data_IF_164295956209
#
_entry.id   IF_164295956209
#
_cell.length_a   1.000
_cell.length_b   1.000
_cell.length_c   1.000
_cell.angle_alpha   90.00
_cell.angle_beta   90.00
_cell.angle_gamma   90.00
#
_symmetry.space_group_name_H-M   'P 1'
#
loop_
_entity.id
_entity.type
_entity.pdbx_description
1 polymer ?
#
# COMPACT_ATOMS: atom_id res chain seq x y z
N UNK A 1 -12.21 -9.45 12.27
CA UNK A 1 -11.15 -8.89 12.24
C UNK A 1 -11.37 -8.05 11.07
N UNK A 2 -11.19 -8.06 9.58
CA UNK A 2 -11.43 -7.76 8.36
C UNK A 2 -12.57 -6.57 8.21
N UNK A 3 -13.53 -7.41 8.54
CA UNK A 3 -14.59 -6.64 7.86
C UNK A 3 -14.95 -5.50 9.25
N UNK A 4 -15.03 -5.65 10.57
CA UNK A 4 -15.35 -4.78 11.52
C UNK A 4 -14.25 -4.09 11.95
N UNK A 5 -12.95 -4.25 11.44
CA UNK A 5 -11.58 -3.71 12.82
C UNK A 5 -11.16 -4.30 13.46
N UNK A 6 -9.69 -4.45 13.72
CA UNK A 6 -9.23 -5.03 15.12
C UNK A 6 -10.10 -4.73 16.65
N UNK A 7 -11.01 -3.27 16.53
CA UNK A 7 -11.05 -3.27 18.13
C UNK A 7 -12.56 -3.88 17.71
N UNK A 8 -13.09 -4.49 16.86
CA UNK A 8 -14.56 -5.26 17.31
C UNK A 8 -14.55 -6.45 18.23
N UNK A 9 -13.63 -7.36 18.28
CA UNK A 9 -13.45 -8.18 19.50
C UNK A 9 -13.44 -7.58 20.72
N UNK A 10 -13.48 -6.42 20.97
CA UNK A 10 -13.74 -5.74 22.76
C UNK A 10 -15.08 -5.73 22.81
N UNK A 11 -16.15 -6.12 21.60
CA UNK A 11 -17.47 -5.35 22.05
C UNK A 11 -18.13 -7.20 21.48
N UNK A 12 -17.32 -8.45 21.65
CA UNK A 12 -18.05 -9.60 21.07
C UNK A 12 -18.11 -10.32 22.68
N UNK A 13 -19.20 -11.29 22.47
CA UNK A 13 -19.17 -12.05 23.51
C UNK A 13 -19.36 -13.87 22.35
N UNK A 14 -18.73 -14.29 22.73
CA UNK A 14 -18.27 -15.73 22.05
C UNK A 14 -19.64 -17.06 22.89
N UNK A 15 -20.14 -17.39 21.99
CA UNK A 15 -21.08 -18.43 21.92
C UNK A 15 -20.66 -19.80 21.92
N UNK A 16 -20.29 -20.44 22.62
CA UNK A 16 -20.19 -21.89 21.93
C UNK A 16 -21.11 -23.01 22.66
N UNK A 17 -21.71 -23.63 21.91
CA UNK A 17 -23.00 -24.55 22.02
C UNK A 17 -22.65 -25.99 21.49
N UNK A 18 -23.50 -26.64 22.19
CA UNK A 18 -23.03 -27.95 22.70
C UNK A 18 -22.53 -28.72 23.87
N UNK A 19 -23.12 -27.54 24.84
CA UNK A 19 -22.61 -27.66 26.27
C UNK A 19 -23.52 -29.31 27.04
N UNK A 20 -24.17 -29.83 26.36
CA UNK A 20 -24.46 -31.40 26.66
C UNK A 20 -23.15 -32.44 25.87
N UNK A 21 -23.09 -31.97 24.86
CA UNK A 21 -21.32 -32.87 24.55
C UNK A 21 -20.02 -32.71 25.18
N UNK A 22 -20.00 -31.22 25.71
CA UNK A 22 -19.19 -30.81 26.24
C UNK A 22 -19.05 -31.81 27.63
N UNK A 23 -20.20 -31.50 28.51
CA UNK A 23 -20.16 -32.29 29.78
C UNK A 23 -20.00 -33.79 29.61
N UNK A 24 -20.40 -34.50 28.34
CA UNK A 24 -20.86 -35.87 28.33
C UNK A 24 -19.10 -35.99 28.09
N UNK A 25 -18.60 -34.98 27.10
CA UNK A 25 -16.78 -35.50 27.24
C UNK A 25 -15.87 -35.37 28.71
N UNK A 26 -16.13 -34.23 29.36
CA UNK A 26 -15.32 -34.25 30.41
C UNK A 26 -16.24 -35.47 31.71
N UNK A 27 -17.30 -35.81 31.25
CA UNK A 27 -17.90 -37.04 32.41
C UNK A 27 -16.83 -38.11 32.23
N UNK A 28 -16.37 -38.35 30.87
CA UNK A 28 -15.51 -39.56 30.24
C UNK A 28 -13.59 -39.26 30.40
N UNK A 29 -13.31 -38.49 30.31
CA UNK A 29 -11.55 -37.64 31.05
C UNK A 29 -11.11 -37.71 32.64
N UNK A 30 -9.87 -38.25 32.44
CA UNK A 30 -9.57 -38.45 33.82
C UNK A 30 -9.09 -36.84 33.89
N UNK A 31 -9.39 -36.37 34.78
CA UNK A 31 -9.16 -35.00 35.45
C UNK A 31 -10.62 -34.02 35.01
N UNK A 32 -11.18 -33.13 36.26
CA UNK A 32 -12.16 -32.43 36.09
C UNK A 32 -11.79 -30.92 34.80
N UNK A 33 -11.65 -30.77 34.17
CA UNK A 33 -11.31 -29.30 33.66
C UNK A 33 -12.58 -28.85 32.80
N UNK A 34 -12.77 -27.86 34.06
CA UNK A 34 -13.68 -26.06 33.71
C UNK A 34 -13.50 -26.01 31.91
N UNK A 35 -14.76 -25.64 32.15
CA UNK A 35 -14.73 -25.04 30.72
C UNK A 35 -13.97 -23.94 30.11
N UNK A 36 -13.76 -23.17 30.71
CA UNK A 36 -12.91 -21.78 31.03
C UNK A 36 -11.18 -22.24 30.51
N UNK A 37 -10.87 -23.56 31.42
CA UNK A 37 -9.64 -23.71 31.44
C UNK A 37 -9.66 -24.57 29.63
N UNK A 38 -10.90 -25.14 29.58
CA UNK A 38 -10.75 -25.91 28.03
C UNK A 38 -10.44 -24.84 26.70
N UNK A 39 -11.15 -23.67 27.06
CA UNK A 39 -11.24 -22.77 26.34
C UNK A 39 -9.96 -21.70 26.03
N UNK A 40 -9.37 -22.01 27.40
CA UNK A 40 -7.71 -20.95 27.14
C UNK A 40 -7.33 -22.54 26.29
N UNK A 41 -6.92 -23.50 26.58
CA UNK A 41 -6.36 -24.40 26.25
C UNK A 41 -6.90 -24.51 24.14
N UNK A 42 -7.90 -24.65 23.81
CA UNK A 42 -8.52 -24.73 22.51
C UNK A 42 -8.98 -23.93 21.80
N UNK A 43 -9.12 -22.57 22.34
CA UNK A 43 -9.11 -21.45 21.30
C UNK A 43 -8.18 -20.57 21.98
N UNK A 44 -7.30 -20.17 22.74
CA UNK A 44 -6.57 -19.25 22.83
C UNK A 44 -6.38 -17.51 22.70
N UNK A 45 -5.82 -17.66 20.81
CA UNK A 45 -6.35 -16.27 20.21
C UNK A 45 -7.15 -15.51 20.46
N UNK A 46 -8.52 -16.78 20.85
CA UNK A 46 -10.04 -15.72 20.45
C UNK A 46 -10.57 -15.42 21.62
N UNK A 47 -10.27 -16.38 23.05
CA UNK A 47 -10.09 -16.31 23.84
C UNK A 47 -9.74 -15.04 24.22
N UNK A 48 -8.76 -14.43 24.22
CA UNK A 48 -7.56 -13.41 24.73
C UNK A 48 -8.35 -12.46 23.87
N UNK A 49 -8.49 -12.65 22.55
CA UNK A 49 -9.12 -11.18 22.02
C UNK A 49 -10.15 -11.06 22.51
N UNK A 50 -11.32 -11.94 22.87
CA UNK A 50 -12.92 -11.30 24.03
C UNK A 50 -12.31 -11.37 25.20
N UNK A 51 -11.47 -11.32 25.38
CA UNK A 51 -11.22 -11.06 27.55
C UNK A 51 -11.60 -12.09 27.48
N UNK A 52 -11.80 -13.23 27.90
CA UNK A 52 -12.52 -14.46 28.09
C UNK A 52 -14.22 -14.66 28.16
N UNK A 53 -14.52 -13.70 27.31
CA UNK A 53 -16.59 -13.56 27.36
C UNK A 53 -16.66 -14.43 26.23
N UNK A 54 -16.79 -15.85 26.86
CA UNK A 54 -17.15 -17.56 26.44
C UNK A 54 -18.10 -18.08 27.10
N UNK A 55 -18.86 -17.97 26.82
CA UNK A 55 -20.25 -18.48 27.14
C UNK A 55 -20.38 -20.14 26.54
N UNK A 56 -20.59 -21.16 27.23
CA UNK A 56 -21.38 -22.55 26.89
C UNK A 56 -22.77 -23.22 26.78
N UNK A 57 -23.53 -22.91 26.03
CA UNK A 57 -24.98 -23.13 25.61
C UNK A 57 -25.46 -24.62 25.44
N UNK A 58 -26.21 -25.25 26.04
CA UNK A 58 -26.81 -26.36 26.15
C UNK A 58 -27.90 -25.97 25.73
N UNK A 59 -28.25 -26.11 24.23
CA UNK A 59 -29.71 -25.36 23.87
C UNK A 59 -30.76 -26.61 23.66
N UNK A 60 -29.70 -27.69 24.19
CA UNK A 60 -31.26 -29.11 24.48
C UNK A 60 -31.73 -29.17 26.20
N UNK A 61 -30.87 -27.99 27.03
CA UNK A 61 -31.61 -28.15 28.59
C UNK A 61 -32.94 -28.44 28.53
N UNK A 62 -33.59 -28.73 29.67
CA UNK A 62 -34.90 -28.72 29.54
C UNK A 62 -35.28 -28.09 30.81
N UNK A 63 -34.40 -28.46 31.88
CA UNK A 63 -34.38 -27.60 33.16
C UNK A 63 -34.36 -25.91 32.93
N UNK A 64 -35.72 -25.02 33.50
CA UNK A 64 -35.95 -23.85 33.32
C UNK A 64 -34.75 -22.94 34.11
N UNK A 65 -34.70 -23.35 35.49
CA UNK A 65 -33.59 -22.97 36.28
C UNK A 65 -31.53 -22.70 35.61
N UNK A 66 -32.03 -23.67 35.37
CA UNK A 66 -30.47 -24.10 34.07
C UNK A 66 -30.36 -22.94 32.99
N UNK A 67 -31.40 -23.52 32.02
CA UNK A 67 -31.78 -21.96 30.81
C UNK A 67 -31.53 -20.63 31.72
N UNK A 68 -32.48 -20.66 32.15
CA UNK A 68 -32.34 -19.11 33.41
C UNK A 68 -30.97 -18.37 33.40
N UNK A 69 -29.90 -19.63 33.87
CA UNK A 69 -28.71 -19.50 34.62
C UNK A 69 -27.86 -19.16 33.18
N UNK A 70 -27.93 -19.78 31.89
CA UNK A 70 -27.17 -19.58 30.59
C UNK A 70 -27.15 -18.40 29.90
N UNK A 71 -28.67 -17.81 30.67
CA UNK A 71 -29.29 -16.65 29.76
C UNK A 71 -28.59 -15.57 30.39
N UNK A 72 -28.72 -15.37 31.82
CA UNK A 72 -28.02 -14.60 33.22
C UNK A 72 -26.53 -14.25 32.69
N UNK A 73 -25.85 -15.31 32.33
CA UNK A 73 -24.36 -14.59 32.44
C UNK A 73 -23.98 -14.28 31.11
N UNK A 74 -24.81 -14.81 29.89
CA UNK A 74 -24.38 -14.03 28.39
C UNK A 74 -25.15 -12.18 28.94
N UNK A 75 -25.85 -12.02 29.39
CA UNK A 75 -26.56 -10.97 30.30
C UNK A 75 -25.56 -9.85 30.72
N UNK A 76 -24.58 -10.60 31.98
CA UNK A 76 -23.95 -10.39 32.97
C UNK A 76 -22.17 -9.73 32.09
N UNK A 77 -22.20 -10.46 30.55
CA UNK A 77 -21.30 -10.26 30.14
C UNK A 77 -21.42 -8.82 29.39
N UNK A 78 -23.32 -8.99 28.89
CA UNK A 78 -23.38 -7.65 27.92
C UNK A 78 -23.06 -6.42 28.71
N UNK A 79 -24.10 -6.80 30.13
CA UNK A 79 -23.76 -5.38 30.93
C UNK A 79 -22.58 -5.02 31.44
N UNK A 80 -21.29 -5.77 31.32
CA UNK A 80 -19.88 -5.35 31.56
C UNK A 80 -19.17 -5.22 30.66
N UNK A 81 -19.72 -5.77 29.74
CA UNK A 81 -19.31 -4.67 27.96
C UNK A 81 -19.43 -3.38 28.30
N UNK A 82 -21.02 -2.92 28.19
CA UNK A 82 -22.01 -2.01 28.54
C UNK A 82 -20.85 -0.75 29.01
N UNK A 83 -20.73 -1.52 30.51
CA UNK A 83 -19.53 -0.72 31.49
C UNK A 83 -18.34 -0.13 31.15
N UNK A 84 -17.72 -1.32 30.66
CA UNK A 84 -16.19 -0.91 30.31
C UNK A 84 -15.87 -0.33 29.27
N UNK A 85 -16.37 -0.58 27.91
CA UNK A 85 -16.19 -0.34 26.61
C UNK A 85 -17.24 0.54 25.93
N UNK A 86 -18.60 0.58 26.31
CA UNK A 86 -20.07 1.23 25.67
C UNK A 86 -20.35 0.12 24.85
N UNK A 87 -21.21 0.81 24.07
CA UNK A 87 -22.09 -0.19 22.98
C UNK A 87 -21.07 0.25 21.83
N UNK A 88 -20.87 -0.99 20.74
CA UNK A 88 -21.36 -0.48 19.68
C UNK A 88 -21.84 0.90 18.80
N UNK A 89 -20.85 1.59 18.29
CA UNK A 89 -21.51 2.77 17.36
C UNK A 89 -21.73 3.13 16.42
N UNK A 90 -22.44 3.72 16.26
CA UNK A 90 -22.73 4.29 14.33
C UNK A 90 -21.25 4.31 13.51
N UNK A 91 -20.07 4.81 14.64
CA UNK A 91 -18.73 5.12 13.77
C UNK A 91 -18.35 4.38 13.97
N UNK A 92 -18.34 2.95 14.62
CA UNK A 92 -17.62 1.59 14.52
C UNK A 92 -18.76 1.09 13.08
N UNK A 93 -19.89 1.05 12.92
CA UNK A 93 -20.69 0.76 11.49
C UNK A 93 -20.10 1.50 10.37
N UNK A 94 -19.50 2.61 10.45
CA UNK A 94 -18.87 3.58 9.24
C UNK A 94 -17.52 2.76 9.37
N UNK A 95 -16.87 2.60 10.06
CA UNK A 95 -15.24 2.49 9.83
C UNK A 95 -15.60 0.81 9.21
N UNK A 96 -16.63 0.02 9.61
CA UNK A 96 -17.11 -1.23 8.69
C UNK A 96 -16.99 -1.72 7.52
N UNK A 97 -17.95 -0.56 7.49
CA UNK A 97 -18.69 0.05 6.02
C UNK A 97 -17.44 0.07 5.17
N UNK A 98 -16.46 1.21 5.42
CA UNK A 98 -15.21 1.53 4.79
C UNK A 98 -14.36 0.11 4.55
N UNK A 99 -13.96 -0.18 5.96
CA UNK A 99 -12.57 -1.59 5.53
C UNK A 99 -13.98 -2.87 4.67
N UNK A 100 -14.90 -2.58 4.57
CA UNK A 100 -15.43 -3.44 3.87
C UNK A 100 -15.45 -2.54 1.76
N UNK A 101 -15.57 -1.56 1.89
CA UNK A 101 -15.44 -0.80 0.85
C UNK A 101 -14.08 -1.22 0.26
N UNK A 102 -13.13 -0.90 1.17
CA UNK A 102 -11.60 -1.38 0.62
C UNK A 102 -11.38 -2.78 0.04
N UNK A 103 -11.87 -3.42 0.92
CA UNK A 103 -11.60 -5.06 0.29
C UNK A 103 -12.35 -5.72 -0.97
N UNK A 104 -13.58 -4.87 -1.13
CA UNK A 104 -14.47 -5.25 -2.41
C UNK A 104 -13.06 -4.80 -3.57
N UNK A 105 -12.18 -3.03 -3.32
CA UNK A 105 -11.58 -2.83 -4.06
C UNK A 105 -10.14 -3.60 -4.33
N UNK A 106 -10.06 -3.99 -3.21
CA UNK A 106 -8.94 -4.84 -3.14
C UNK A 106 -8.81 -5.91 -3.69
N UNK A 107 -9.90 -6.76 -4.32
CA UNK A 107 -10.23 -7.63 -5.62
C UNK A 107 -9.52 -7.29 -6.45
N UNK A 108 -10.08 -6.01 -7.04
CA UNK A 108 -9.87 -5.43 -8.70
C UNK A 108 -7.92 -4.68 -8.43
N UNK A 109 -7.52 -4.77 -7.46
CA UNK A 109 -6.25 -3.87 -7.59
C UNK A 109 -5.08 -5.34 -8.22
N UNK A 110 -5.15 -6.47 -8.22
CA UNK A 110 -4.05 -7.06 -9.26
C UNK A 110 -4.44 -7.06 -10.28
N UNK A 111 -5.40 -6.79 -10.97
CA UNK A 111 -5.66 -6.33 -12.70
C UNK A 111 -4.56 -4.83 -12.59
N UNK A 112 -5.39 -4.03 -12.02
CA UNK A 112 -5.29 -2.46 -12.08
C UNK A 112 -3.51 -2.44 -11.54
N UNK A 113 -3.04 -3.47 -10.63
CA UNK A 113 -1.18 -3.23 -10.71
C UNK A 113 -1.05 -3.46 -12.22
N UNK A 114 -1.20 -4.58 -12.70
CA UNK A 114 -0.51 -5.02 -14.18
C UNK A 114 -0.97 -4.20 -15.04
N UNK A 115 -1.80 -3.63 -15.53
CA UNK A 115 -2.12 -2.70 -16.04
C UNK A 115 -1.31 -1.30 -15.71
N UNK A 116 -1.32 -0.92 -14.43
CA UNK A 116 0.14 0.35 -14.30
C UNK A 116 1.48 -0.31 -15.18
N UNK A 117 1.57 -1.42 -14.56
CA UNK A 117 3.21 -1.98 -14.65
C UNK A 117 3.48 -2.04 -16.28
N UNK A 118 2.31 -2.07 -17.12
CA UNK A 118 2.53 -2.19 -18.26
C UNK A 118 2.68 -0.62 -18.89
N UNK A 119 1.51 -0.01 -18.52
CA UNK A 119 2.12 1.18 -18.74
C UNK A 119 3.24 1.98 -18.48
N UNK A 120 4.09 1.85 -16.92
CA UNK A 120 5.52 1.98 -16.63
C UNK A 120 6.48 1.50 -17.82
N UNK A 121 6.23 0.28 -18.51
CA UNK A 121 7.14 -0.14 -19.53
C UNK A 121 7.20 0.34 -20.58
N UNK A 122 6.10 0.44 -21.24
CA UNK A 122 5.73 1.31 -22.34
C UNK A 122 6.38 2.94 -22.28
N UNK A 123 6.30 3.30 -20.92
CA UNK A 123 7.18 4.88 -21.21
C UNK A 123 8.67 4.85 -20.52
N UNK A 124 9.44 4.35 -19.48
CA UNK A 124 10.51 3.76 -20.03
C UNK A 124 10.91 3.26 -21.31
N UNK A 125 10.62 2.77 -21.80
CA UNK A 125 11.29 2.21 -23.30
C UNK A 125 10.86 3.47 -24.08
N UNK A 126 9.86 4.24 -23.88
CA UNK A 126 9.76 5.46 -24.96
C UNK A 126 10.94 6.62 -24.46
N UNK A 127 10.99 6.58 -23.06
CA UNK A 127 12.40 7.31 -22.40
C UNK A 127 13.76 6.49 -22.63
N UNK A 128 13.79 5.46 -22.70
CA UNK A 128 15.35 5.06 -23.41
C UNK A 128 15.55 5.34 -24.80
N UNK A 129 14.04 5.53 -26.23
CA UNK A 129 14.38 5.90 -27.41
C UNK A 129 14.67 7.50 -26.91
N UNK A 130 14.09 8.26 -26.06
CA UNK A 130 14.32 9.50 -26.48
C UNK A 130 15.73 9.96 -25.86
N UNK A 131 16.30 9.06 -25.26
CA UNK A 131 17.82 8.82 -24.30
C UNK A 131 18.54 8.73 -25.33
N UNK A 132 18.53 8.28 -26.28
CA UNK A 132 19.73 7.15 -27.20
C UNK A 132 19.55 8.09 -28.55
N UNK A 133 18.26 8.87 -28.87
CA UNK A 133 18.45 9.41 -30.13
C UNK A 133 18.99 10.89 -30.01
N UNK A 134 19.87 11.47 -30.57
CA UNK A 134 20.31 12.78 -30.37
C UNK A 134 19.49 13.70 -30.84
N UNK A 135 18.71 13.49 -31.96
CA UNK A 135 17.71 14.09 -32.16
C UNK A 135 16.23 14.24 -32.10
N UNK A 136 16.33 13.99 -30.91
CA UNK A 136 14.89 13.83 -29.87
C UNK A 136 13.96 15.07 -30.05
N UNK A 137 12.78 14.83 -30.20
CA UNK A 137 11.62 16.32 -30.33
C UNK A 137 11.51 16.65 -29.45
N UNK A 138 11.49 17.79 -28.83
CA UNK A 138 10.51 18.44 -28.09
C UNK A 138 8.88 17.59 -27.71
N UNK A 139 8.55 17.22 -28.64
CA UNK A 139 7.42 16.85 -28.60
C UNK A 139 7.17 15.42 -28.55
N UNK A 140 8.23 14.65 -28.61
CA UNK A 140 8.57 13.01 -27.84
C UNK A 140 8.78 13.28 -26.27
N UNK A 141 9.32 14.51 -25.81
CA UNK A 141 9.75 14.77 -24.39
C UNK A 141 8.54 14.88 -23.54
N UNK A 142 7.50 16.23 -24.51
CA UNK A 142 6.34 16.63 -23.40
C UNK A 142 5.44 15.53 -23.63
N UNK A 143 5.61 14.63 -24.86
CA UNK A 143 4.40 13.30 -24.63
C UNK A 143 4.51 12.57 -23.25
N UNK A 144 6.02 12.35 -23.01
CA UNK A 144 6.24 11.04 -21.83
C UNK A 144 5.94 11.89 -20.84
N UNK A 145 6.52 13.55 -20.49
CA UNK A 145 5.74 14.18 -19.66
C UNK A 145 4.10 14.14 -19.26
N UNK A 146 3.65 13.83 -20.40
CA UNK A 146 1.96 14.12 -19.78
C UNK A 146 1.73 12.76 -20.22
N UNK A 147 2.28 11.57 -20.32
CA UNK A 147 1.70 10.13 -19.98
C UNK A 147 2.21 10.10 -18.55
N UNK A 148 3.16 10.53 -17.90
CA UNK A 148 3.67 10.31 -16.78
C UNK A 148 2.83 11.02 -15.30
N UNK A 149 2.46 12.06 -16.22
CA UNK A 149 1.28 12.80 -15.32
C UNK A 149 -0.19 12.61 -15.40
N UNK A 150 -0.57 11.75 -16.39
CA UNK A 150 -2.05 10.67 -16.63
C UNK A 150 -2.03 9.84 -15.70
N UNK A 151 -0.87 8.94 -15.83
CA UNK A 151 -0.60 7.53 -15.20
C UNK A 151 -0.92 7.74 -13.67
N UNK A 152 0.45 9.15 -13.33
CA UNK A 152 -0.13 9.20 -11.41
C UNK A 152 -1.65 9.75 -11.11
N UNK A 153 -2.44 10.44 -12.04
CA UNK A 153 -3.51 10.82 -11.75
C UNK A 153 -4.23 9.84 -11.83
N UNK A 154 -4.42 8.94 -12.85
CA UNK A 154 -5.18 7.80 -12.66
C UNK A 154 -5.19 6.84 -11.49
N UNK A 155 -3.74 6.42 -10.95
CA UNK A 155 -3.42 6.06 -9.93
C UNK A 155 -4.20 6.36 -8.62
N UNK A 156 -3.66 7.89 -8.50
CA UNK A 156 -5.18 8.80 -7.42
C UNK A 156 -6.20 8.34 -7.57
N UNK A 157 -6.99 8.65 -8.39
CA UNK A 157 -8.38 8.07 -8.94
C UNK A 157 -8.98 7.32 -8.83
N UNK A 158 -8.41 6.04 -9.10
CA UNK A 158 -8.34 4.44 -9.00
C UNK A 158 -7.74 4.19 -7.31
N UNK A 159 -7.17 5.02 -6.70
CA UNK A 159 -7.19 4.45 -5.48
C UNK A 159 -7.68 4.71 -4.61
N UNK A 160 -8.54 5.84 -4.49
CA UNK A 160 -10.20 6.08 -3.72
C UNK A 160 -9.82 7.18 -2.48
N UNK A 161 -8.31 6.94 -1.95
CA UNK A 161 -7.58 7.11 -0.88
C UNK A 161 -7.74 6.13 0.16
N UNK A 162 -7.92 5.07 -0.65
CA UNK A 162 -7.72 3.29 0.44
C UNK A 162 -5.87 3.35 0.64
N UNK A 163 -5.57 3.92 -0.32
CA UNK A 163 -4.00 3.89 0.24
C UNK A 163 -3.56 2.20 -0.41
N UNK A 164 -4.02 1.66 -1.38
CA UNK A 164 -3.35 0.13 -1.85
C UNK A 164 -2.67 0.28 -2.85
N UNK A 165 -2.72 1.61 -3.40
CA UNK A 165 -1.84 1.60 -5.02
C UNK A 165 -0.36 2.57 -4.20
N UNK A 166 -0.62 2.43 -3.25
CA UNK A 166 0.94 3.37 -2.89
C UNK A 166 1.85 2.85 -3.57
N UNK A 167 2.26 1.55 -4.05
CA UNK A 167 3.38 0.96 -4.44
C UNK A 167 3.38 1.46 -6.04
N UNK A 168 2.23 1.58 -6.55
CA UNK A 168 1.92 2.01 -7.69
C UNK A 168 2.52 3.28 -8.11
N UNK A 169 1.95 4.33 -7.16
CA UNK A 169 2.40 5.61 -7.10
C UNK A 169 3.66 6.40 -6.81
N UNK A 170 4.28 5.15 -6.03
CA UNK A 170 6.00 5.19 -5.96
C UNK A 170 6.50 4.57 -7.07
N UNK A 171 6.68 3.48 -7.91
CA UNK A 171 6.39 3.18 -9.14
C UNK A 171 6.93 4.35 -9.99
N UNK A 172 5.28 4.84 -10.27
CA UNK A 172 5.46 6.32 -11.46
C UNK A 172 5.92 7.40 -10.78
N UNK A 173 6.13 8.06 -9.55
CA UNK A 173 7.09 8.96 -9.16
C UNK A 173 8.76 8.47 -9.64
N UNK A 174 9.33 6.98 -9.23
CA UNK A 174 10.34 7.07 -10.09
C UNK A 174 10.60 7.19 -11.39
N UNK A 175 9.87 6.51 -12.26
CA UNK A 175 9.84 6.72 -13.72
C UNK A 175 9.98 8.63 -13.98
N UNK A 176 9.07 9.29 -13.40
CA UNK A 176 9.29 10.70 -13.01
C UNK A 176 10.65 11.40 -12.61
N UNK A 177 11.38 10.96 -11.81
CA UNK A 177 12.74 11.24 -11.33
C UNK A 177 13.65 10.57 -12.35
N UNK A 178 13.33 9.49 -13.28
CA UNK A 178 14.13 9.11 -14.10
C UNK A 178 14.07 10.13 -15.39
N UNK A 179 12.96 10.13 -15.53
CA UNK A 179 12.51 11.16 -17.13
C UNK A 179 13.24 12.64 -16.54
N UNK A 180 13.39 12.88 -15.48
CA UNK A 180 13.67 14.72 -15.13
C UNK A 180 15.49 14.27 -15.19
N UNK A 181 16.07 13.24 -15.04
CA UNK A 181 17.54 13.05 -15.00
C UNK A 181 17.64 12.78 -16.31
N UNK A 182 17.56 12.05 -17.12
CA UNK A 182 17.49 11.79 -18.68
C UNK A 182 17.31 13.48 -19.30
N UNK A 183 16.63 13.79 -18.91
CA UNK A 183 16.21 15.68 -19.28
C UNK A 183 17.17 16.20 -19.21
N UNK A 184 18.02 16.32 -17.77
CA UNK A 184 18.70 17.16 -17.63
C UNK A 184 20.07 16.94 -18.17
N UNK A 185 20.76 15.17 -17.96
CA UNK A 185 21.51 14.95 -18.82
C UNK A 185 21.72 15.43 -20.50
N UNK A 186 20.69 14.98 -21.06
CA UNK A 186 20.58 16.02 -22.81
C UNK A 186 20.81 17.29 -22.72
N UNK A 187 20.01 18.39 -21.73
CA UNK A 187 20.76 19.52 -21.61
C UNK A 187 22.17 20.21 -21.36
N UNK A 188 22.91 19.31 -20.49
CA UNK A 188 24.32 19.26 -20.08
C UNK A 188 25.04 18.77 -21.61
N UNK A 189 24.80 17.51 -21.84
CA UNK A 189 25.59 17.38 -23.14
C UNK A 189 25.42 18.33 -24.59
N UNK A 190 24.49 18.88 -24.54
CA UNK A 190 23.90 19.74 -25.35
C UNK A 190 24.43 21.07 -25.20
N UNK A 191 25.11 21.75 -24.05
CA UNK A 191 25.78 22.62 -23.38
C UNK A 191 27.52 22.34 -23.85
N UNK A 192 27.69 21.30 -23.49
CA UNK A 192 29.39 21.29 -23.44
C UNK A 192 29.94 20.59 -25.05
N UNK A 193 29.14 20.44 -26.00
CA UNK A 193 28.77 20.16 -27.39
C UNK A 193 29.17 21.63 -28.06
N UNK A 194 28.57 22.83 -27.44
CA UNK A 194 27.89 24.27 -27.54
C UNK A 194 29.53 24.90 -27.34
N UNK A 195 29.93 24.35 -26.20
CA UNK A 195 31.41 24.74 -25.62
C UNK A 195 32.38 24.54 -26.24
N UNK A 196 32.67 23.46 -26.81
CA UNK A 196 33.57 22.49 -27.77
C UNK A 196 33.62 22.96 -29.06
N UNK A 197 32.87 23.55 -29.39
CA UNK A 197 32.43 24.07 -30.92
C UNK A 197 32.73 25.28 -30.90
N UNK A 198 32.71 25.96 -29.41
CA UNK A 198 33.26 27.43 -29.88
C UNK A 198 34.93 27.55 -28.95
N UNK A 199 35.17 26.47 -28.59
CA UNK A 199 37.17 26.38 -28.34
C UNK A 199 37.48 26.09 -29.17
N UNK A 200 36.82 25.33 -30.21
CA UNK A 200 37.79 24.53 -31.37
C UNK A 200 38.02 26.03 -32.70
N UNK A 201 36.27 26.49 -32.83
CA UNK A 201 36.23 27.77 -33.65
C UNK A 201 37.80 28.82 -33.41
N UNK A 202 38.00 29.49 -31.92
CA UNK A 202 38.96 30.11 -31.33
C UNK A 202 40.57 29.10 -31.48
N UNK A 203 40.58 28.03 -31.27
CA UNK A 203 41.82 26.97 -31.62
C UNK A 203 41.78 27.65 -32.79
N UNK A 204 41.14 27.52 -33.96
CA UNK A 204 41.42 27.56 -35.36
C UNK A 204 41.66 29.24 -35.75
N UNK A 205 40.90 30.42 -34.87
CA UNK A 205 41.57 31.43 -35.22
C UNK A 205 43.17 31.62 -34.63
N UNK A 206 43.60 31.38 -33.70
CA UNK A 206 44.74 31.22 -33.38
C UNK A 206 45.96 30.47 -34.19
N UNK A 207 45.55 29.91 -34.71
CA UNK A 207 46.06 29.08 -36.26
C UNK A 207 46.43 30.02 -37.34
N UNK A 208 45.36 30.51 -37.59
CA UNK A 208 45.37 31.41 -38.77
C UNK A 208 46.28 32.38 -38.45
N UNK A 209 45.72 33.19 -37.41
CA UNK A 209 46.83 34.33 -36.56
C UNK A 209 48.18 34.30 -36.70
N UNK A 210 48.74 32.66 -36.27
CA UNK A 210 50.40 32.55 -36.49
C UNK A 210 50.83 32.34 -37.87
N UNK A 211 50.22 31.99 -38.82
CA UNK A 211 50.04 31.55 -40.65
C UNK A 211 50.08 33.04 -40.74
N UNK A 212 49.53 34.15 -40.58
CA UNK A 212 49.56 35.58 -40.89
C UNK A 212 50.16 36.38 -40.29
N UNK A 213 51.10 36.21 -39.59
CA UNK A 213 51.99 36.79 -38.64
C UNK A 213 53.23 37.06 -39.56
N UNK A 214 52.95 38.61 -40.11
CA UNK A 214 54.11 39.54 -40.87
C UNK A 214 55.55 39.07 -40.62
N UNK A 215 55.99 38.14 -41.53
CA UNK A 215 57.58 39.27 -41.81
C UNK A 215 57.82 40.54 -41.38
N UNK A 216 58.20 40.44 -40.18
CA UNK A 216 58.97 41.98 -39.97
C UNK A 216 60.74 41.60 -40.16
N UNK A 217 61.04 42.06 -41.60
CA UNK A 217 62.20 42.10 -42.00
C UNK A 217 62.90 43.40 -41.38
N UNK A 218 63.93 42.67 -40.40
CA UNK A 218 65.22 43.84 -40.23
C UNK A 218 66.27 43.62 -40.26
N UNK A 219 66.91 43.59 -41.15
CA UNK A 219 68.40 43.51 -41.58
C UNK A 219 68.69 44.84 -41.23
N UNK A 220 70.14 44.79 -39.97
CA UNK A 220 70.94 45.97 -40.21
C UNK A 220 72.36 45.03 -39.14
N UNK A 221 73.10 45.27 -40.02
CA UNK A 221 74.87 45.02 -39.44
C UNK A 221 75.24 44.06 -38.85
#
# INVERSE_FOLDING_TARGET
KTIFGNDFMQHVIVVVTGGDLFQIEMEYQEGDISFDEWCRDTFLPLYGDCDGRVVLLNNREKDNEKKTKQIQEIVQHADTLQNQKGRYTSQCFANAEKQREKMIFEVKVPQLKIEIQQQVTLILADLEKYSQNKNSSESQKNNIIERVKALKREITEQDKGFGVLNEMMQLAEEVERHLNDHIKLKVLAAQLEEKKSHFSALGALGNVFRNFGLGSNENST
#
